data_IF_007087149843
#
_entry.id   IF_007087149843
#
_cell.length_a   1.000
_cell.length_b   1.000
_cell.length_c   1.000
_cell.angle_alpha   90.00
_cell.angle_beta   90.00
_cell.angle_gamma   90.00
#
_symmetry.space_group_name_H-M   'P 1'
#
loop_
_entity.id
_entity.type
_entity.pdbx_description
1 polymer ?
#
# COMPACT_ATOMS: atom_id res chain seq x y z
N UNK A 1 -5.55 8.81 -31.74
CA UNK A 1 -4.86 8.56 -30.78
C UNK A 1 -5.74 8.05 -29.18
N UNK A 2 -5.91 9.01 -28.69
CA UNK A 2 -6.90 8.87 -27.78
C UNK A 2 -7.40 7.66 -27.18
N UNK A 3 -8.36 7.58 -28.01
CA UNK A 3 -9.35 6.60 -28.01
C UNK A 3 -8.97 5.23 -28.43
N UNK A 4 -7.69 4.95 -29.12
CA UNK A 4 -7.35 3.28 -29.67
C UNK A 4 -6.23 3.02 -28.11
N UNK A 5 -5.50 3.99 -27.50
CA UNK A 5 -4.78 4.16 -25.99
C UNK A 5 -5.96 2.93 -25.12
N UNK A 6 -7.04 4.32 -25.28
CA UNK A 6 -8.08 3.89 -23.92
C UNK A 6 -8.69 2.35 -24.44
N UNK A 7 -9.26 2.35 -25.59
CA UNK A 7 -9.72 0.62 -26.34
C UNK A 7 -8.55 -0.28 -25.59
N UNK A 8 -7.23 -0.25 -25.79
CA UNK A 8 -6.10 -1.45 -25.49
C UNK A 8 -6.22 -1.51 -24.15
N UNK A 9 -6.44 -0.09 -23.27
CA UNK A 9 -6.22 -0.26 -22.02
C UNK A 9 -7.26 -0.61 -21.01
N UNK A 10 -8.61 -0.53 -21.79
CA UNK A 10 -9.67 -1.47 -21.34
C UNK A 10 -9.96 -3.04 -21.36
N UNK A 11 -9.19 -2.95 -23.00
CA UNK A 11 -9.29 -4.81 -23.67
C UNK A 11 -8.07 -5.54 -22.31
N UNK A 12 -6.67 -4.74 -21.96
CA UNK A 12 -6.05 -5.36 -21.00
C UNK A 12 -6.60 -5.79 -19.90
N UNK A 13 -7.28 -4.59 -19.42
CA UNK A 13 -7.82 -4.69 -18.27
C UNK A 13 -8.85 -5.97 -17.92
N UNK A 14 -9.62 -5.61 -18.92
CA UNK A 14 -11.11 -6.79 -19.68
C UNK A 14 -10.53 -8.51 -19.54
N UNK A 15 -9.41 -8.50 -19.86
CA UNK A 15 -8.90 -9.79 -20.42
C UNK A 15 -7.79 -10.11 -19.83
N UNK A 16 -7.53 -9.53 -18.56
CA UNK A 16 -6.40 -9.90 -18.08
C UNK A 16 -6.45 -10.35 -16.41
N UNK A 17 -6.36 -11.48 -15.93
CA UNK A 17 -7.28 -11.68 -14.52
C UNK A 17 -6.09 -10.84 -13.50
N UNK A 18 -4.80 -10.98 -13.76
CA UNK A 18 -3.45 -10.24 -13.16
C UNK A 18 -4.04 -8.68 -12.78
N UNK A 19 -4.28 -8.27 -13.58
CA UNK A 19 -4.89 -6.46 -13.41
C UNK A 19 -6.23 -6.70 -12.92
N UNK A 20 -6.62 -7.33 -13.45
CA UNK A 20 -8.53 -7.28 -12.75
C UNK A 20 -8.79 -7.41 -10.90
N UNK A 21 -7.77 -8.51 -10.97
CA UNK A 21 -7.34 -9.00 -9.03
C UNK A 21 -6.25 -8.02 -8.60
N UNK A 22 -5.48 -7.51 -8.87
CA UNK A 22 -4.83 -5.96 -9.08
C UNK A 22 -5.87 -4.98 -8.49
N UNK A 23 -6.43 -4.53 -9.25
CA UNK A 23 -7.56 -3.58 -9.29
C UNK A 23 -8.37 -3.83 -8.43
N UNK A 24 -9.08 -5.22 -7.81
CA UNK A 24 -10.45 -5.14 -6.89
C UNK A 24 -9.34 -5.42 -5.56
N UNK A 25 -7.91 -5.94 -5.28
CA UNK A 25 -7.28 -5.42 -4.18
C UNK A 25 -6.81 -4.12 -3.82
N UNK A 26 -6.44 -3.25 -5.16
CA UNK A 26 -6.64 -1.85 -4.49
C UNK A 26 -7.62 -1.26 -3.81
N UNK A 27 -8.45 -1.16 -5.16
CA UNK A 27 -10.24 -0.50 -4.50
C UNK A 27 -10.69 -1.31 -3.12
N UNK A 28 -10.27 -3.03 -2.88
CA UNK A 28 -10.87 -3.08 -1.19
C UNK A 28 -9.58 -2.16 -0.21
N UNK A 29 -8.65 -2.25 -0.42
CA UNK A 29 -7.90 -1.77 0.76
C UNK A 29 -8.23 0.08 0.23
N UNK A 30 -8.59 1.06 -0.57
CA UNK A 30 -9.13 2.09 -0.90
C UNK A 30 -10.36 2.33 -0.24
N UNK A 31 -10.99 1.55 0.19
CA UNK A 31 -12.55 1.46 0.36
C UNK A 31 -12.39 1.40 1.93
N UNK A 32 -11.39 0.62 2.81
CA UNK A 32 -10.94 0.20 4.27
C UNK A 32 -10.22 1.49 4.40
N UNK A 33 -9.44 2.01 3.75
CA UNK A 33 -8.46 3.38 4.00
C UNK A 33 -9.30 4.98 4.31
N UNK A 34 -11.06 4.99 3.61
CA UNK A 34 -11.56 5.68 3.16
C UNK A 34 -11.51 6.57 2.09
N UNK A 35 -10.61 6.19 0.91
CA UNK A 35 -10.33 7.25 -0.17
C UNK A 35 -11.04 6.43 -1.18
N UNK A 36 -11.82 5.26 -1.13
CA UNK A 36 -12.79 4.38 -2.44
C UNK A 36 -13.49 5.44 -3.23
N UNK A 37 -13.80 6.53 -2.37
CA UNK A 37 -14.69 7.33 -3.68
C UNK A 37 -14.18 8.55 -4.37
N UNK A 38 -12.96 8.94 -4.05
CA UNK A 38 -12.19 9.46 -4.69
C UNK A 38 -11.72 9.14 -6.57
N UNK A 39 -11.93 10.08 -7.15
CA UNK A 39 -11.83 9.46 -8.44
C UNK A 39 -10.49 8.96 -8.77
N UNK A 40 -9.58 9.24 -8.05
CA UNK A 40 -8.31 8.85 -8.16
C UNK A 40 -8.35 7.60 -7.89
N UNK A 41 -9.06 6.41 -7.69
CA UNK A 41 -8.77 4.95 -7.94
C UNK A 41 -10.22 4.51 -9.28
N UNK A 42 -10.49 5.35 -10.58
CA UNK A 42 -10.97 5.13 -11.54
C UNK A 42 -9.83 3.84 -11.78
N UNK A 43 -10.37 2.86 -13.12
CA UNK A 43 -9.68 1.93 -13.33
C UNK A 43 -8.36 2.28 -14.49
N UNK A 44 -8.77 3.82 -14.73
CA UNK A 44 -7.66 4.32 -15.46
C UNK A 44 -6.26 4.70 -14.65
N UNK A 45 -6.24 4.42 -13.25
CA UNK A 45 -5.26 4.82 -12.38
C UNK A 45 -4.20 3.97 -12.11
N UNK A 46 -4.78 2.78 -12.70
CA UNK A 46 -2.88 1.66 -12.40
C UNK A 46 -1.90 1.36 -13.08
N UNK A 47 -2.27 2.90 -14.35
CA UNK A 47 -1.13 2.75 -15.46
C UNK A 47 -1.35 4.00 -15.75
N UNK A 48 -1.37 5.20 -15.77
CA UNK A 48 -1.93 6.44 -16.52
C UNK A 48 -1.78 7.54 -15.28
N UNK A 49 -1.92 7.10 -14.42
CA UNK A 49 -2.27 8.57 -13.36
C UNK A 49 -1.21 9.21 -12.55
N UNK A 50 -0.92 10.19 -12.64
CA UNK A 50 0.14 11.23 -11.73
C UNK A 50 0.08 11.27 -10.42
N UNK A 51 0.09 10.25 -9.47
CA UNK A 51 -0.04 10.61 -8.31
C UNK A 51 0.72 11.68 -7.55
N UNK A 52 1.57 12.59 -8.51
CA UNK A 52 1.75 14.10 -7.60
C UNK A 52 0.60 14.98 -7.62
N UNK A 53 -0.47 14.56 -8.55
CA UNK A 53 -1.97 14.83 -8.23
C UNK A 53 -2.33 15.00 -6.81
N UNK A 54 -2.51 13.89 -6.01
CA UNK A 54 -2.61 13.64 -4.66
C UNK A 54 -1.49 14.06 -3.36
N UNK A 55 -2.38 14.24 -2.48
CA UNK A 55 -1.49 15.03 -1.56
C UNK A 55 -1.75 14.49 -0.11
N UNK A 56 -0.72 14.65 1.20
CA UNK A 56 -0.97 14.52 1.78
C UNK A 56 -1.55 12.93 2.52
N UNK A 57 -2.22 12.95 3.62
CA UNK A 57 -2.57 11.24 3.27
C UNK A 57 -3.64 10.44 2.64
N UNK A 58 -3.87 11.55 1.46
CA UNK A 58 -5.01 10.83 0.35
C UNK A 58 -3.62 9.66 -0.40
N UNK A 59 -2.67 10.48 -0.45
CA UNK A 59 -1.70 9.74 -1.19
C UNK A 59 -0.66 8.48 -0.30
N UNK A 60 -0.66 8.86 1.09
CA UNK A 60 -0.30 7.96 1.60
C UNK A 60 -1.09 6.43 1.61
N UNK A 61 -2.36 6.89 2.02
CA UNK A 61 -3.03 5.72 1.97
C UNK A 61 -3.00 4.79 0.29
N UNK A 62 -3.14 5.86 -1.18
CA UNK A 62 -3.51 4.96 -2.34
C UNK A 62 -2.13 4.58 -2.49
N UNK A 63 -0.60 4.93 -1.86
CA UNK A 63 0.06 4.38 -2.30
C UNK A 63 0.72 2.67 -0.85
N UNK A 64 0.00 2.54 0.10
CA UNK A 64 -0.05 1.87 1.13
C UNK A 64 -1.29 0.31 0.25
N UNK A 65 -2.41 1.40 -0.36
CA UNK A 65 -3.34 -0.05 -1.17
C UNK A 65 -2.59 -0.46 -1.52
N UNK A 66 -1.83 0.33 -2.97
CA UNK A 66 -1.16 -0.09 -3.96
C UNK A 66 -0.37 -1.26 -3.77
N UNK A 67 0.83 -0.91 -2.54
CA UNK A 67 1.45 -1.96 -2.22
C UNK A 67 1.10 -3.29 -1.64
N UNK A 68 -0.05 -3.48 -0.69
CA UNK A 68 -0.56 -4.39 -0.68
C UNK A 68 -1.11 -5.18 -1.42
N UNK A 69 -1.58 -4.73 -2.39
CA UNK A 69 -2.23 -5.37 -3.71
C UNK A 69 -1.56 -6.37 -4.57
N UNK A 70 -0.39 -5.47 -4.60
CA UNK A 70 0.89 -5.85 -5.60
C UNK A 70 1.46 -7.05 -4.51
N UNK A 71 1.81 -6.82 -3.55
CA UNK A 71 2.01 -8.27 -2.68
C UNK A 71 1.37 -9.47 -2.73
N UNK A 72 -0.45 -8.80 -2.69
CA UNK A 72 -0.75 -10.19 -2.95
C UNK A 72 -0.88 -10.78 -4.49
N UNK A 73 -1.07 -10.00 -5.38
CA UNK A 73 -0.50 -10.26 -6.53
C UNK A 73 1.09 -11.11 -6.64
N UNK A 74 1.79 -10.70 -6.21
CA UNK A 74 2.67 -11.63 -6.64
C UNK A 74 3.19 -13.24 -5.51
N UNK A 75 2.27 -12.84 -4.27
CA UNK A 75 2.36 -14.09 -3.64
C UNK A 75 1.24 -14.85 -4.73
N UNK A 76 -0.05 -14.49 -4.83
CA UNK A 76 -0.09 -15.66 -6.54
C UNK A 76 0.50 -15.91 -7.36
N UNK A 77 1.44 -14.96 -7.77
CA UNK A 77 1.75 -15.78 -9.17
C UNK A 77 2.97 -16.57 -8.51
N UNK A 78 4.01 -16.56 -7.60
CA UNK A 78 5.06 -17.24 -7.73
C UNK A 78 5.02 -18.06 -6.38
N UNK A 79 3.79 -18.24 -5.61
CA UNK A 79 3.92 -18.78 -4.22
C UNK A 79 4.74 -18.80 -2.81
N UNK A 80 5.38 -17.20 -3.05
CA UNK A 80 6.26 -17.12 -1.78
C UNK A 80 5.43 -15.79 -1.58
N UNK A 81 5.50 -15.45 0.02
CA UNK A 81 5.39 -14.47 0.39
C UNK A 81 6.60 -13.58 0.86
N UNK A 82 6.03 -12.48 0.31
CA UNK A 82 7.80 -11.38 0.53
C UNK A 82 7.54 -10.67 2.18
N UNK A 83 8.56 -10.45 2.89
CA UNK A 83 8.28 -9.60 3.40
C UNK A 83 8.05 -7.45 3.24
N UNK A 84 6.90 -7.90 4.16
CA UNK A 84 6.39 -5.96 3.83
C UNK A 84 7.48 -4.70 5.12
N UNK A 85 7.75 -4.21 4.38
CA UNK A 85 8.79 -3.20 4.58
C UNK A 85 8.20 -2.20 4.68
N UNK A 86 7.83 -0.93 6.25
CA UNK A 86 7.45 0.18 6.25
C UNK A 86 8.40 0.89 6.77
N UNK A 87 9.15 1.86 6.42
CA UNK A 87 10.09 3.16 7.09
C UNK A 87 8.97 4.26 7.01
N UNK A 88 8.76 4.55 8.37
CA UNK A 88 8.19 5.41 9.06
C UNK A 88 6.78 5.88 8.71
N UNK A 89 6.05 4.64 8.61
CA UNK A 89 4.94 4.81 8.46
C UNK A 89 3.95 6.18 9.04
N UNK A 90 4.13 6.73 10.10
CA UNK A 90 4.00 7.81 10.88
C UNK A 90 4.12 9.10 10.51
N UNK A 91 4.67 8.93 8.89
CA UNK A 91 5.06 10.49 8.37
C UNK A 91 4.22 11.43 8.51
N UNK A 92 4.38 13.04 8.87
CA UNK A 92 4.15 14.22 8.81
C UNK A 92 2.85 14.39 8.78
N UNK A 93 2.07 13.51 7.63
CA UNK A 93 1.01 13.78 7.08
C UNK A 93 -0.08 12.69 7.48
N UNK A 94 0.12 12.16 8.32
CA UNK A 94 -0.60 10.51 8.72
C UNK A 94 -0.83 10.88 9.97
N UNK A 95 -2.18 11.05 10.40
CA UNK A 95 -2.77 11.29 11.51
C UNK A 95 -3.03 9.35 12.25
N UNK A 96 -2.88 9.49 13.23
CA UNK A 96 -2.74 8.21 14.22
C UNK A 96 -3.85 7.12 14.19
N UNK A 97 -5.23 7.90 13.86
CA UNK A 97 -6.35 7.03 13.39
C UNK A 97 -5.71 6.03 12.06
N UNK A 98 -6.00 6.95 10.93
CA UNK A 98 -5.32 6.47 10.07
C UNK A 98 -3.87 5.36 9.88
N UNK A 99 -3.03 5.34 10.45
CA UNK A 99 -1.75 4.57 11.34
C UNK A 99 -2.58 3.29 11.49
N UNK A 100 -3.39 3.67 12.46
CA UNK A 100 -4.05 2.29 13.75
C UNK A 100 -4.52 1.68 12.72
N UNK A 101 -5.69 2.12 11.59
CA UNK A 101 -6.14 1.00 10.18
C UNK A 101 -5.18 0.71 9.51
N UNK A 102 -3.78 1.30 9.20
CA UNK A 102 -3.05 0.60 8.36
C UNK A 102 -2.72 -0.45 9.03
N UNK A 103 -2.12 -0.32 10.31
CA UNK A 103 -1.70 -1.63 11.14
C UNK A 103 -2.68 -2.89 11.31
N UNK A 104 -4.32 -2.18 11.33
CA UNK A 104 -5.43 -3.16 12.09
C UNK A 104 -5.63 -4.46 10.17
N UNK A 105 -5.26 -3.43 9.02
CA UNK A 105 -4.98 -3.94 8.08
C UNK A 105 -4.13 -5.62 7.83
N UNK A 106 -2.59 -4.65 8.15
CA UNK A 106 -1.60 -5.80 8.40
C UNK A 106 -1.63 -6.69 9.05
N UNK A 107 -2.23 -6.60 9.84
CA UNK A 107 -2.56 -7.70 11.02
C UNK A 107 -3.79 -8.75 10.94
N UNK A 108 -4.60 -7.86 9.77
CA UNK A 108 -5.37 -9.06 9.83
C UNK A 108 -5.66 -9.74 8.37
N UNK A 109 -5.09 -9.39 7.24
CA UNK A 109 -4.81 -9.97 6.03
C UNK A 109 -3.10 -10.69 5.59
N UNK A 110 -2.28 -10.05 6.51
CA UNK A 110 -1.08 -10.24 6.27
C UNK A 110 -0.11 -10.85 7.66
N UNK A 111 -0.51 -11.43 8.22
CA UNK A 111 -0.63 -12.34 9.38
C UNK A 111 0.43 -13.18 9.75
N UNK A 112 0.61 -13.93 8.61
CA UNK A 112 1.34 -14.62 8.53
C UNK A 112 2.95 -14.22 7.34
N UNK A 113 2.87 -12.88 6.86
CA UNK A 113 3.75 -12.48 6.41
C UNK A 113 5.13 -11.80 7.41
N UNK A 114 6.23 -11.94 6.90
CA UNK A 114 7.26 -11.09 7.81
C UNK A 114 7.24 -9.51 7.68
N UNK A 115 6.99 -8.67 8.15
CA UNK A 115 6.39 -7.13 8.56
C UNK A 115 8.04 -6.99 9.41
N UNK A 116 8.29 -5.75 9.13
CA UNK A 116 9.14 -5.12 9.87
C UNK A 116 9.07 -3.43 9.51
N UNK A 117 8.93 -2.54 10.80
CA UNK A 117 8.29 -1.48 10.78
C UNK A 117 9.30 -0.77 11.46
N UNK A 118 10.07 -0.01 10.31
CA UNK A 118 11.12 1.53 11.26
C UNK A 118 10.36 2.50 11.76
N UNK A 119 10.15 2.83 13.00
CA UNK A 119 9.06 3.70 14.07
C UNK A 119 9.89 4.56 14.84
N UNK A 120 9.02 5.32 15.39
CA UNK A 120 9.56 5.95 16.48
C UNK A 120 8.53 5.65 17.53
N UNK A 121 7.45 5.21 17.18
CA UNK A 121 6.05 4.43 17.99
C UNK A 121 5.72 3.04 17.72
N UNK A 122 5.62 2.63 18.86
CA UNK A 122 5.02 1.08 19.01
C UNK A 122 3.72 0.76 18.54
N UNK A 123 3.91 -0.02 17.68
CA UNK A 123 3.00 -0.75 16.99
C UNK A 123 2.27 -2.41 17.81
N UNK A 124 1.12 -2.59 18.43
CA UNK A 124 1.01 -4.19 18.71
C UNK A 124 0.88 -5.23 18.29
N UNK A 125 1.53 -5.81 17.68
CA UNK A 125 2.01 -6.85 17.07
C UNK A 125 2.06 -8.35 17.73
N UNK A 126 1.76 -9.52 17.63
CA UNK A 126 1.90 -10.66 18.12
C UNK A 126 2.40 -11.79 17.21
N UNK A 127 3.57 -12.16 17.08
CA UNK A 127 4.58 -11.91 18.17
C UNK A 127 5.30 -10.24 17.71
N UNK A 128 5.84 -10.22 18.40
CA UNK A 128 6.83 -8.62 18.23
C UNK A 128 8.14 -8.60 18.60
N UNK A 129 8.87 -8.80 17.92
CA UNK A 129 10.57 -8.16 18.24
C UNK A 129 10.51 -7.21 17.81
N UNK A 130 10.96 -6.17 19.11
CA UNK A 130 11.62 -4.75 19.01
C UNK A 130 13.14 -4.66 19.05
N UNK A 131 13.83 -3.68 18.15
CA UNK A 131 15.34 -3.37 18.57
C UNK A 131 15.23 -2.10 18.20
N UNK A 132 15.07 -1.47 19.75
CA UNK A 132 15.49 -0.31 20.26
C UNK A 132 16.78 0.74 19.40
N UNK A 133 16.72 1.86 18.73
CA UNK A 133 18.16 2.14 18.11
C UNK A 133 18.22 3.55 19.02
N UNK A 134 19.25 3.02 20.57
CA UNK A 134 19.62 4.46 21.17
C UNK A 134 20.46 5.83 20.96
N UNK A 135 21.75 5.19 20.39
CA UNK A 135 22.45 5.68 19.81
C UNK A 135 22.39 6.67 18.36
N UNK A 136 22.82 7.67 18.27
CA UNK A 136 22.57 8.34 16.87
C UNK A 136 23.90 7.64 15.98
N UNK A 137 23.81 6.90 14.72
CA UNK A 137 24.85 6.68 14.34
C UNK A 137 25.53 7.62 13.25
N UNK A 138 25.79 8.60 13.97
CA UNK A 138 26.72 9.54 13.56
C UNK A 138 26.83 10.51 14.14
N UNK A 139 28.22 10.84 15.57
CA UNK A 139 28.60 11.79 16.07
C UNK A 139 29.25 12.85 14.95
N UNK A 140 28.99 13.98 14.33
CA UNK A 140 29.53 14.86 13.78
C UNK A 140 30.24 15.93 14.49
N UNK A 141 31.85 15.36 14.63
CA UNK A 141 32.65 16.21 14.85
C UNK A 141 33.33 17.52 14.51
#
# INVERSE_FOLDING_TARGET
>A
MRDVRQAITNSTKTNNDVVNNLYQNVLKYAVELGIGSDATIATSYLFTSNLKELSGAVLHKTVFAFRLAYIIEIERAIGVKLPIILDSPSGKEVDQENIKLMMDILKRDFYDHQIIIASIFEYDFNPLNVIEIINRLIEIE
#
